data_IF_392094421506
#
_entry.id   IF_392094421506
#
_cell.length_a   1.000
_cell.length_b   1.000
_cell.length_c   1.000
_cell.angle_alpha   90.00
_cell.angle_beta   90.00
_cell.angle_gamma   90.00
#
_symmetry.space_group_name_H-M   'P 1'
#
loop_
_entity.id
_entity.type
_entity.pdbx_description
1 polymer ?
#
# COMPACT_ATOMS: atom_id res chain seq x y z
N UNK A 1 -7.79 -24.16 -19.99
CA UNK A 1 -6.51 -24.67 -19.28
C UNK A 1 -5.63 -25.08 -20.24
N UNK A 2 -3.82 -24.77 -20.33
CA UNK A 2 -2.65 -25.48 -20.69
C UNK A 2 -2.41 -26.40 -21.34
N UNK A 3 -2.90 -27.50 -19.61
CA UNK A 3 -2.58 -29.02 -19.89
C UNK A 3 -4.18 -29.40 -19.35
N UNK A 4 -4.73 -30.22 -19.90
CA UNK A 4 -5.52 -31.13 -19.90
C UNK A 4 -5.27 -32.43 -19.01
N UNK A 5 -4.02 -32.77 -19.21
CA UNK A 5 -3.93 -34.02 -18.08
C UNK A 5 -4.33 -33.43 -16.81
N UNK A 6 -4.68 -32.12 -16.03
CA UNK A 6 -4.38 -32.11 -15.10
C UNK A 6 -5.43 -31.29 -14.57
N UNK A 7 -6.46 -31.77 -15.13
CA UNK A 7 -7.98 -30.99 -15.10
C UNK A 7 -8.99 -31.71 -13.80
N UNK A 8 -8.15 -32.88 -13.52
CA UNK A 8 -8.98 -33.84 -12.40
C UNK A 8 -9.32 -32.58 -11.30
N UNK A 9 -8.44 -32.51 -10.91
CA UNK A 9 -9.05 -31.28 -9.54
C UNK A 9 -10.39 -30.48 -10.06
N UNK A 10 -10.25 -29.67 -11.22
CA UNK A 10 -11.25 -28.79 -11.63
C UNK A 10 -12.85 -29.65 -12.07
N UNK A 11 -12.48 -31.01 -12.44
CA UNK A 11 -13.44 -31.98 -12.84
C UNK A 11 -13.97 -31.87 -11.51
N UNK A 12 -13.49 -32.52 -9.99
CA UNK A 12 -13.93 -32.83 -9.05
C UNK A 12 -14.79 -31.89 -8.34
N UNK A 13 -13.72 -30.80 -8.59
CA UNK A 13 -14.66 -29.41 -8.23
C UNK A 13 -15.92 -29.02 -8.96
N UNK A 14 -15.84 -29.27 -9.76
CA UNK A 14 -17.16 -28.72 -10.54
C UNK A 14 -18.11 -29.42 -10.28
N UNK A 15 -18.21 -30.89 -9.83
CA UNK A 15 -19.64 -32.20 -9.63
C UNK A 15 -20.28 -31.85 -10.84
N UNK A 16 -21.43 -31.62 -10.72
CA UNK A 16 -22.75 -31.94 -11.47
C UNK A 16 -22.78 -30.59 -12.24
N UNK A 17 -22.41 -29.49 -12.16
CA UNK A 17 -22.33 -28.23 -13.29
C UNK A 17 -21.24 -28.81 -14.26
N UNK A 18 -20.68 -29.45 -14.37
CA UNK A 18 -19.49 -29.87 -15.47
C UNK A 18 -20.58 -30.58 -16.67
N UNK A 19 -20.31 -29.50 -17.77
CA UNK A 19 -21.19 -30.00 -19.10
C UNK A 19 -22.29 -29.27 -19.36
N UNK A 20 -22.50 -28.71 -17.95
CA UNK A 20 -23.95 -27.72 -17.86
C UNK A 20 -24.06 -26.72 -18.38
N UNK A 21 -23.01 -25.83 -17.06
CA UNK A 21 -22.90 -24.68 -16.82
C UNK A 21 -21.34 -24.39 -16.75
N UNK A 22 -20.54 -25.73 -16.80
CA UNK A 22 -19.17 -25.01 -16.58
C UNK A 22 -18.77 -25.86 -17.98
N UNK A 23 -17.88 -25.59 -18.80
CA UNK A 23 -16.89 -26.58 -19.60
C UNK A 23 -15.27 -26.19 -19.14
N UNK A 24 -14.82 -27.37 -19.85
CA UNK A 24 -12.80 -27.00 -19.57
C UNK A 24 -12.41 -27.25 -20.90
N UNK A 25 -12.50 -25.91 -21.35
CA UNK A 25 -11.63 -26.00 -22.45
C UNK A 25 -9.70 -26.08 -22.76
N UNK A 26 -8.99 -26.73 -24.00
CA UNK A 26 -7.79 -26.41 -24.02
C UNK A 26 -7.67 -25.12 -24.53
N UNK A 27 -6.28 -23.89 -23.76
CA UNK A 27 -6.32 -22.65 -23.80
C UNK A 27 -4.63 -22.31 -23.60
N UNK A 28 -3.77 -22.49 -24.50
CA UNK A 28 -2.83 -21.38 -24.16
C UNK A 28 -2.68 -20.34 -25.12
N UNK A 29 -2.62 -19.40 -23.75
CA UNK A 29 -2.73 -18.00 -24.01
C UNK A 29 -1.37 -17.48 -25.08
N UNK A 30 -0.17 -18.02 -24.91
CA UNK A 30 0.62 -17.54 -25.73
C UNK A 30 1.05 -17.94 -26.95
N UNK A 31 0.21 -18.75 -27.57
CA UNK A 31 -0.37 -19.14 -28.58
C UNK A 31 -1.42 -18.86 -29.67
N UNK A 32 -1.56 -17.98 -30.79
CA UNK A 32 -2.82 -17.82 -31.61
C UNK A 32 -3.39 -18.64 -32.06
N UNK A 33 -2.88 -19.56 -32.51
CA UNK A 33 -3.83 -20.82 -32.69
C UNK A 33 -4.78 -21.50 -31.64
N UNK A 34 -4.29 -21.63 -30.33
CA UNK A 34 -4.88 -22.39 -29.37
C UNK A 34 -6.23 -21.57 -29.09
N UNK A 35 -5.96 -20.07 -28.88
CA UNK A 35 -6.38 -19.12 -28.61
C UNK A 35 -7.75 -19.50 -29.66
N UNK A 36 -7.74 -18.81 -30.80
CA UNK A 36 -8.83 -19.32 -32.30
C UNK A 36 -8.95 -20.55 -31.62
N UNK A 37 -8.89 -21.49 -31.80
CA UNK A 37 -9.20 -22.92 -31.49
C UNK A 37 -10.33 -22.98 -30.12
N UNK A 38 -9.75 -22.32 -29.42
CA UNK A 38 -10.86 -22.48 -28.14
C UNK A 38 -12.01 -21.80 -28.31
N UNK A 39 -11.97 -20.29 -28.92
CA UNK A 39 -12.60 -19.37 -29.30
C UNK A 39 -13.43 -20.48 -30.36
N UNK A 40 -12.86 -21.11 -31.51
CA UNK A 40 -14.38 -21.67 -31.83
C UNK A 40 -14.92 -22.99 -31.49
N UNK A 41 -14.33 -23.25 -30.65
CA UNK A 41 -15.16 -24.21 -30.07
C UNK A 41 -15.82 -24.21 -28.99
N UNK A 42 -16.02 -22.77 -28.62
CA UNK A 42 -17.34 -22.56 -28.01
C UNK A 42 -18.99 -22.31 -28.32
N UNK A 43 -19.92 -22.85 -27.46
CA UNK A 43 -21.21 -22.52 -27.87
C UNK A 43 -21.64 -21.23 -28.35
N UNK A 44 -21.97 -21.04 -29.02
CA UNK A 44 -22.23 -19.66 -29.56
C UNK A 44 -21.19 -18.58 -29.85
N UNK A 45 -19.92 -18.93 -30.11
CA UNK A 45 -18.79 -18.08 -30.07
C UNK A 45 -18.53 -16.88 -29.31
N UNK A 46 -19.54 -16.77 -28.21
CA UNK A 46 -19.57 -15.39 -27.63
C UNK A 46 -18.72 -15.55 -26.40
N UNK A 47 -18.08 -14.57 -25.86
CA UNK A 47 -17.90 -14.13 -24.35
C UNK A 47 -18.37 -13.12 -24.09
N UNK A 48 -19.32 -13.40 -23.16
CA UNK A 48 -19.61 -12.00 -22.58
C UNK A 48 -19.08 -11.23 -21.11
N UNK A 49 -17.73 -12.23 -20.63
CA UNK A 49 -16.81 -12.06 -20.16
C UNK A 49 -15.73 -12.81 -19.89
N UNK A 50 -14.94 -11.72 -20.25
CA UNK A 50 -13.35 -12.49 -20.00
C UNK A 50 -13.11 -12.20 -18.91
N UNK A 51 -11.71 -13.08 -18.00
CA UNK A 51 -11.14 -13.02 -16.94
C UNK A 51 -9.66 -13.32 -17.29
N UNK A 52 -8.50 -12.38 -18.06
CA UNK A 52 -7.73 -12.93 -17.57
C UNK A 52 -6.85 -13.00 -16.53
N UNK A 53 -6.54 -14.01 -15.88
CA UNK A 53 -6.20 -14.94 -14.97
C UNK A 53 -4.92 -15.56 -15.19
N UNK A 54 -4.78 -16.00 -16.38
CA UNK A 54 -3.59 -17.04 -16.75
C UNK A 54 -2.25 -16.06 -16.20
N UNK A 55 -1.25 -16.37 -14.94
CA UNK A 55 -0.13 -16.11 -14.70
C UNK A 55 0.74 -17.30 -14.23
N UNK A 56 2.42 -16.49 -14.43
CA UNK A 56 3.49 -17.03 -13.48
C UNK A 56 4.20 -16.14 -13.35
N UNK A 57 5.20 -16.52 -12.06
CA UNK A 57 5.91 -15.59 -11.43
C UNK A 57 7.51 -16.43 -11.47
N UNK A 58 8.38 -15.47 -11.43
CA UNK A 58 9.58 -15.99 -11.28
C UNK A 58 10.61 -15.00 -10.42
N UNK A 59 11.24 -15.80 -9.78
CA UNK A 59 12.18 -15.30 -8.08
C UNK A 59 13.14 -15.79 -8.38
N UNK A 60 14.43 -15.04 -8.02
CA UNK A 60 15.37 -15.45 -7.86
C UNK A 60 16.41 -13.95 -8.02
N UNK A 61 17.48 -14.18 -7.76
CA UNK A 61 18.00 -12.84 -7.87
C UNK A 61 18.57 -13.06 -9.22
N UNK A 62 19.08 -11.27 -9.42
CA UNK A 62 18.63 -10.64 -11.00
C UNK A 62 19.82 -11.52 -12.32
N UNK A 63 21.10 -11.61 -11.83
CA UNK A 63 22.51 -12.19 -11.83
C UNK A 63 21.79 -13.98 -13.03
N UNK A 64 20.80 -14.42 -11.83
CA UNK A 64 20.62 -15.87 -12.08
C UNK A 64 19.33 -16.45 -13.00
N UNK A 65 19.13 -15.02 -13.22
CA UNK A 65 17.56 -15.02 -13.99
C UNK A 65 17.95 -15.30 -15.42
N UNK A 66 17.32 -16.14 -16.32
CA UNK A 66 17.62 -16.43 -17.89
C UNK A 66 16.57 -15.14 -18.50
N UNK A 67 17.06 -14.81 -19.57
CA UNK A 67 16.45 -13.23 -19.99
C UNK A 67 15.56 -14.26 -21.23
N UNK A 68 15.51 -15.68 -21.37
CA UNK A 68 14.22 -16.58 -21.91
C UNK A 68 13.30 -16.61 -20.88
N UNK A 69 13.85 -16.71 -19.13
CA UNK A 69 12.72 -16.59 -18.38
C UNK A 69 11.65 -15.57 -18.25
N UNK A 70 12.89 -14.33 -18.26
CA UNK A 70 11.93 -13.17 -18.22
C UNK A 70 11.08 -13.00 -19.23
N UNK A 71 11.16 -13.30 -20.60
CA UNK A 71 10.03 -13.12 -21.72
C UNK A 71 9.50 -14.17 -21.45
N UNK A 72 8.84 -14.91 -20.92
CA UNK A 72 8.13 -16.58 -20.76
C UNK A 72 6.91 -15.42 -19.90
N UNK A 73 7.58 -14.68 -18.44
CA UNK A 73 6.82 -14.38 -17.90
C UNK A 73 6.16 -13.19 -18.75
N UNK A 74 6.45 -12.37 -19.15
CA UNK A 74 6.09 -11.13 -19.98
C UNK A 74 4.72 -12.00 -21.17
N UNK A 75 5.16 -12.82 -22.05
CA UNK A 75 4.77 -13.73 -22.95
C UNK A 75 3.47 -14.27 -22.40
N UNK A 76 3.51 -14.84 -21.05
CA UNK A 76 1.76 -15.18 -20.46
C UNK A 76 1.07 -14.38 -19.97
N UNK A 77 2.18 -13.49 -18.95
CA UNK A 77 1.13 -12.07 -18.08
C UNK A 77 0.63 -10.89 -18.90
N UNK A 78 1.28 -10.71 -19.47
CA UNK A 78 1.17 -9.61 -20.69
C UNK A 78 0.92 -9.27 -21.97
N UNK A 79 1.52 -10.64 -22.82
CA UNK A 79 1.02 -10.90 -24.27
C UNK A 79 -0.11 -11.46 -24.22
N UNK A 80 0.16 -12.67 -23.80
CA UNK A 80 -1.46 -13.38 -23.31
C UNK A 80 -2.76 -13.08 -23.25
N UNK A 81 -2.15 -11.88 -22.25
CA UNK A 81 -3.43 -11.12 -21.92
C UNK A 81 -4.31 -10.35 -23.16
N UNK A 82 -3.15 -9.42 -23.92
CA UNK A 82 -3.29 -8.75 -25.35
C UNK A 82 -3.64 -9.60 -25.66
N UNK A 83 -3.30 -11.06 -26.08
CA UNK A 83 -3.94 -11.57 -26.93
C UNK A 83 -5.61 -12.29 -27.12
N UNK A 84 -6.03 -12.44 -25.97
CA UNK A 84 -7.31 -12.55 -25.43
C UNK A 84 -8.01 -11.44 -25.52
N UNK A 85 -7.46 -10.24 -25.54
CA UNK A 85 -8.51 -9.11 -25.39
C UNK A 85 -8.65 -8.97 -27.11
N UNK A 86 -7.52 -8.89 -28.06
CA UNK A 86 -7.44 -9.10 -29.30
C UNK A 86 -8.41 -10.02 -29.86
N UNK A 87 -8.79 -11.03 -29.13
CA UNK A 87 -9.66 -12.05 -30.12
C UNK A 87 -10.61 -12.04 -29.99
N UNK A 88 -11.55 -11.34 -28.28
CA UNK A 88 -12.68 -11.55 -28.24
C UNK A 88 -13.23 -10.17 -28.09
N UNK A 89 -12.38 -8.78 -28.34
CA UNK A 89 -12.49 -7.15 -28.47
C UNK A 89 -13.42 -6.88 -29.53
N UNK A 90 -13.14 -7.26 -30.78
CA UNK A 90 -14.31 -7.13 -31.98
C UNK A 90 -15.64 -7.74 -31.92
N UNK A 91 -16.11 -8.56 -31.16
CA UNK A 91 -17.09 -9.06 -31.15
C UNK A 91 -17.77 -8.37 -30.09
N UNK A 92 -17.31 -8.32 -28.93
CA UNK A 92 -17.62 -7.01 -28.00
C UNK A 92 -18.18 -5.72 -28.19
N UNK A 93 -17.22 -5.39 -29.16
CA UNK A 93 -17.60 -3.94 -29.79
C UNK A 93 -18.60 -3.41 -30.74
N UNK A 94 -18.72 -4.78 -31.33
CA UNK A 94 -19.95 -4.79 -32.40
C UNK A 94 -21.31 -5.18 -32.15
N UNK A 95 -21.89 -5.64 -30.25
CA UNK A 95 -22.35 -5.76 -29.66
C UNK A 95 -23.21 -5.29 -28.60
N UNK A 96 -21.53 -3.82 -28.61
CA UNK A 96 -21.87 -2.88 -27.61
C UNK A 96 -22.10 -3.49 -26.18
N UNK A 97 -21.64 -4.88 -25.79
CA UNK A 97 -21.71 -5.14 -24.62
C UNK A 97 -20.33 -5.95 -24.24
N UNK A 98 -19.88 -6.42 -23.23
CA UNK A 98 -18.70 -6.82 -23.03
C UNK A 98 -18.02 -6.56 -21.79
N UNK A 99 -17.30 -7.43 -20.91
CA UNK A 99 -16.82 -7.18 -19.74
C UNK A 99 -15.18 -7.84 -20.06
N UNK A 100 -14.01 -7.12 -19.76
CA UNK A 100 -12.51 -7.34 -19.48
C UNK A 100 -12.17 -7.18 -18.03
N UNK A 101 -11.79 -8.13 -17.58
CA UNK A 101 -11.11 -8.29 -16.13
C UNK A 101 -9.77 -9.04 -16.29
N UNK A 102 -8.65 -7.90 -16.13
CA UNK A 102 -7.30 -8.71 -15.73
C UNK A 102 -6.74 -8.74 -14.12
N UNK A 103 -6.19 -9.87 -14.08
CA UNK A 103 -5.73 -10.20 -12.64
C UNK A 103 -4.48 -8.94 -12.75
N UNK A 104 -4.55 -8.79 -11.52
CA UNK A 104 -3.24 -7.94 -11.15
C UNK A 104 -2.42 -8.91 -9.69
N UNK A 105 -1.14 -8.88 -9.80
CA UNK A 105 -0.66 -9.77 -8.57
C UNK A 105 -0.70 -9.40 -7.47
N UNK A 106 -1.32 -10.50 -6.34
CA UNK A 106 -1.17 -10.27 -4.96
C UNK A 106 0.03 -9.96 -4.64
N UNK A 107 1.31 -9.98 -5.34
CA UNK A 107 2.42 -9.78 -5.39
C UNK A 107 3.17 -8.16 -5.34
N UNK A 108 1.98 -7.34 -5.62
CA UNK A 108 1.83 -5.95 -5.78
C UNK A 108 1.58 -5.52 -3.96
N UNK A 109 1.01 -6.52 -3.23
CA UNK A 109 0.75 -5.98 -1.88
C UNK A 109 1.18 -6.64 -0.78
N UNK A 110 2.18 -7.67 -1.29
CA UNK A 110 3.36 -7.76 -0.16
C UNK A 110 5.23 -7.56 -1.24
N UNK A 111 5.98 -7.24 -0.08
CA UNK A 111 6.69 -6.91 -0.23
C UNK A 111 7.34 -8.06 -1.14
N UNK A 112 7.60 -8.07 -2.62
CA UNK A 112 8.59 -9.73 -3.24
C UNK A 112 9.54 -10.70 -2.83
N UNK A 113 10.31 -9.32 -1.71
CA UNK A 113 11.55 -9.42 -0.94
C UNK A 113 10.74 -10.18 0.58
N UNK A 114 10.42 -9.99 1.22
CA UNK A 114 9.83 -10.17 2.89
C UNK A 114 7.97 -10.25 2.93
N UNK A 115 7.28 -11.29 2.96
CA UNK A 115 6.18 -11.49 3.35
C UNK A 115 5.91 -11.40 4.90
N UNK A 116 6.96 -10.60 5.44
CA UNK A 116 6.37 -10.16 6.70
C UNK A 116 6.37 -8.75 6.71
N UNK A 117 6.25 -8.07 5.87
CA UNK A 117 5.97 -6.69 5.80
C UNK A 117 4.96 -6.22 4.54
N UNK A 118 4.58 -5.15 4.93
CA UNK A 118 3.85 -4.03 3.78
C UNK A 118 4.94 -2.90 3.24
N UNK A 119 5.75 -3.23 1.86
CA UNK A 119 6.56 -2.20 1.94
C UNK A 119 5.64 -1.09 1.01
N UNK A 120 6.05 -0.53 0.75
CA UNK A 120 5.98 1.42 -0.12
C UNK A 120 4.31 0.89 -1.10
N UNK A 121 4.50 -0.28 -2.01
CA UNK A 121 3.78 -0.06 -2.61
C UNK A 121 2.23 -0.27 -1.48
N UNK A 122 2.83 -1.22 -0.46
CA UNK A 122 1.41 -1.98 0.14
C UNK A 122 0.95 -0.49 0.75
N UNK A 123 1.98 0.53 1.14
CA UNK A 123 1.21 1.47 2.33
C UNK A 123 0.46 2.79 1.37
N UNK A 124 1.03 2.21 -0.09
CA UNK A 124 0.22 3.62 -1.07
C UNK A 124 -1.29 3.49 -0.97
N UNK A 125 -1.15 1.54 -1.48
CA UNK A 125 -2.52 0.67 -1.67
C UNK A 125 -3.67 0.84 -0.78
N UNK A 126 -2.56 0.76 0.23
CA UNK A 126 -3.93 1.04 1.77
C UNK A 126 -3.98 2.10 1.77
N UNK A 127 -3.33 3.30 1.54
CA UNK A 127 -3.68 4.92 1.46
C UNK A 127 -4.62 5.05 0.60
N UNK A 128 -4.92 4.02 -0.59
CA UNK A 128 -5.79 4.71 -1.96
C UNK A 128 -7.18 3.85 -1.16
N UNK A 129 -7.28 2.80 -0.67
CA UNK A 129 -8.04 1.89 -0.24
C UNK A 129 -9.01 2.65 1.11
N UNK A 130 -7.94 3.69 1.94
CA UNK A 130 -9.08 4.84 2.70
C UNK A 130 -9.30 5.84 2.09
N UNK A 131 -8.49 5.82 0.68
CA UNK A 131 -9.13 7.45 0.70
C UNK A 131 -8.53 8.73 0.97
N UNK A 132 -7.24 8.62 1.54
CA UNK A 132 -6.60 9.29 2.17
C UNK A 132 -4.86 9.75 1.10
N UNK A 133 -4.70 11.14 1.65
CA UNK A 133 -3.29 11.32 1.06
C UNK A 133 -2.43 10.15 1.92
N UNK A 134 -1.10 9.91 1.70
CA UNK A 134 0.21 8.57 2.56
C UNK A 134 0.35 10.22 3.30
N UNK A 135 0.38 11.28 2.79
CA UNK A 135 1.01 12.76 4.19
C UNK A 135 0.51 12.97 5.09
N UNK A 136 -0.94 12.62 4.42
CA UNK A 136 -2.16 13.34 5.77
C UNK A 136 -1.48 12.97 7.24
N UNK A 137 -1.84 13.83 8.36
CA UNK A 137 -2.25 13.48 9.55
C UNK A 137 -2.98 12.02 10.39
N UNK A 138 -3.86 11.77 9.13
CA UNK A 138 -4.86 10.83 9.47
C UNK A 138 -4.25 9.05 9.00
N UNK A 139 -3.02 9.32 8.35
CA UNK A 139 -2.23 8.21 8.10
C UNK A 139 -0.97 7.91 9.05
N UNK A 140 -0.87 9.24 9.67
CA UNK A 140 -0.06 9.12 10.82
C UNK A 140 -0.59 8.27 12.13
N UNK A 141 -1.30 8.90 12.33
CA UNK A 141 -2.61 8.89 13.21
C UNK A 141 -3.06 7.03 13.23
N UNK A 142 -3.01 6.83 12.24
CA UNK A 142 -3.05 5.05 12.16
C UNK A 142 -1.72 4.55 12.73
N UNK A 143 -0.43 5.12 11.82
CA UNK A 143 0.41 4.24 12.07
C UNK A 143 0.72 4.62 13.39
N UNK A 144 0.65 5.19 13.97
CA UNK A 144 0.36 5.34 15.48
C UNK A 144 0.09 4.79 16.54
N UNK A 145 -0.93 4.06 15.94
CA UNK A 145 -2.17 3.29 16.51
C UNK A 145 -2.17 1.63 16.37
N UNK A 146 -1.35 1.37 15.37
CA UNK A 146 -0.51 0.28 14.94
C UNK A 146 0.78 0.19 15.93
N UNK A 147 1.25 1.63 16.32
CA UNK A 147 2.81 1.38 16.51
C UNK A 147 4.01 0.91 15.81
N UNK A 148 3.54 1.86 14.50
CA UNK A 148 4.40 0.89 13.81
C UNK A 148 6.12 1.78 14.06
N UNK A 149 7.27 0.59 14.18
CA UNK A 149 8.35 1.24 13.83
C UNK A 149 9.14 2.03 13.38
N UNK A 150 8.75 2.02 11.74
CA UNK A 150 9.29 3.02 10.50
C UNK A 150 8.53 3.52 9.98
N UNK A 151 8.60 4.63 9.06
CA UNK A 151 7.75 5.29 7.80
C UNK A 151 7.48 3.80 7.21
N UNK A 152 6.80 4.29 6.04
CA UNK A 152 6.32 3.52 4.54
C UNK A 152 6.72 2.35 4.79
N UNK A 153 6.64 1.62 5.82
CA UNK A 153 6.17 0.10 5.91
C UNK A 153 5.37 -0.23 7.36
N UNK A 154 5.01 -1.25 7.18
CA UNK A 154 4.33 -2.06 8.33
C UNK A 154 4.88 -3.12 8.10
N UNK A 155 5.63 -3.81 9.37
CA UNK A 155 5.16 -5.78 9.40
C UNK A 155 3.82 -5.94 9.61
N UNK A 156 4.14 -7.25 9.22
CA UNK A 156 2.40 -8.11 9.60
C UNK A 156 1.80 -7.59 10.59
N UNK A 157 2.83 -7.83 11.77
CA UNK A 157 2.53 -7.87 13.13
C UNK A 157 1.82 -6.80 14.04
N UNK A 158 2.52 -4.95 13.33
CA UNK A 158 1.77 -4.36 13.73
C UNK A 158 0.59 -4.13 12.80
N UNK A 159 0.64 -4.57 11.57
CA UNK A 159 -0.76 -4.62 11.03
C UNK A 159 -2.15 -5.41 11.58
N UNK A 160 -1.81 -6.23 11.86
CA UNK A 160 -1.97 -7.51 12.22
C UNK A 160 -3.00 -7.25 14.04
N UNK A 161 -1.82 -6.59 14.85
CA UNK A 161 -2.28 -6.48 16.21
C UNK A 161 -3.17 -5.14 15.89
N UNK A 162 -2.52 -4.12 15.35
CA UNK A 162 -3.21 -3.26 15.24
C UNK A 162 -4.96 -3.02 14.79
N UNK A 163 -4.76 -3.49 13.97
CA UNK A 163 -6.53 -3.97 13.28
C UNK A 163 -7.34 -4.82 14.00
N UNK A 164 -6.54 -5.62 14.91
CA UNK A 164 -7.73 -6.21 15.91
C UNK A 164 -7.76 -5.52 17.05
N UNK A 165 -6.43 -4.96 17.41
CA UNK A 165 -6.96 -3.92 18.49
C UNK A 165 -7.95 -2.66 18.60
N UNK A 166 -8.09 -2.32 17.40
CA UNK A 166 -9.24 -1.27 16.32
C UNK A 166 -10.41 -2.23 16.54
N UNK A 167 -10.94 -3.28 16.24
CA UNK A 167 -12.00 -4.05 16.28
C UNK A 167 -11.75 -4.34 14.37
N UNK A 168 -11.57 -4.10 13.66
CA UNK A 168 -11.49 -3.26 11.92
C UNK A 168 -10.71 -4.70 11.37
N UNK A 169 -11.72 -4.97 10.60
CA UNK A 169 -11.52 -6.72 9.84
C UNK A 169 -11.18 -6.31 8.48
N UNK A 170 -11.48 -4.93 7.80
CA UNK A 170 -11.49 -4.15 6.37
C UNK A 170 -11.39 -2.52 6.54
N UNK A 171 -10.60 -2.42 5.70
CA UNK A 171 -10.45 -0.81 5.19
C UNK A 171 -11.58 0.15 5.62
N UNK A 172 -12.98 0.06 4.83
CA UNK A 172 -14.15 0.90 5.90
C UNK A 172 -14.20 0.54 6.85
N UNK A 173 -14.12 -0.34 7.22
CA UNK A 173 -14.51 -0.48 9.01
C UNK A 173 -13.20 0.55 9.90
N UNK A 174 -11.47 0.45 9.38
CA UNK A 174 -10.81 1.15 9.80
C UNK A 174 -11.57 3.07 9.67
N UNK A 175 -11.44 3.02 7.66
CA UNK A 175 -12.01 4.42 8.28
C UNK A 175 -12.95 5.33 8.77
N UNK A 176 -13.77 4.25 9.30
CA UNK A 176 -14.91 4.32 10.01
C UNK A 176 -14.81 5.34 11.48
N UNK A 177 -13.76 4.33 11.63
CA UNK A 177 -12.94 4.96 13.08
C UNK A 177 -12.06 5.98 13.20
N UNK A 178 -11.64 6.54 12.01
CA UNK A 178 -10.53 7.51 11.82
C UNK A 178 -10.93 8.84 12.54
N UNK A 179 -12.42 9.52 12.43
CA UNK A 179 -13.22 10.70 13.42
C UNK A 179 -13.07 10.31 14.66
N UNK A 180 -12.83 9.35 15.40
CA UNK A 180 -12.70 8.73 16.95
C UNK A 180 -11.35 8.76 17.15
N UNK A 181 -10.71 8.56 16.38
CA UNK A 181 -8.85 8.28 16.44
C UNK A 181 -8.33 9.83 16.73
N UNK A 182 -8.67 10.86 15.67
CA UNK A 182 -8.57 12.15 15.38
C UNK A 182 -8.44 12.88 16.34
N UNK A 183 -10.22 12.74 17.52
CA UNK A 183 -10.46 13.62 18.43
C UNK A 183 -9.68 12.66 19.66
N UNK A 184 -8.85 11.62 19.92
CA UNK A 184 -8.26 11.40 20.91
C UNK A 184 -7.06 12.43 20.61
N UNK A 185 -6.36 12.82 19.66
CA UNK A 185 -5.34 13.71 19.83
C UNK A 185 -5.83 15.18 20.38
N UNK A 186 -7.24 15.57 20.70
CA UNK A 186 -7.72 16.68 21.73
C UNK A 186 -7.20 16.52 23.25
N UNK A 187 -6.88 15.30 23.77
CA UNK A 187 -6.32 15.28 24.76
C UNK A 187 -4.97 15.20 24.76
N UNK A 188 -4.65 16.51 25.49
CA UNK A 188 -2.73 16.73 26.00
C UNK A 188 -1.35 15.92 26.26
N UNK A 189 -2.19 14.42 26.52
CA UNK A 189 -0.94 13.45 27.60
C UNK A 189 -1.59 12.87 26.02
N UNK A 190 -2.46 12.18 25.33
CA UNK A 190 -2.41 11.24 23.95
C UNK A 190 -1.56 12.20 22.87
N UNK A 191 -1.51 13.70 22.85
CA UNK A 191 -1.38 14.05 22.20
C UNK A 191 0.21 14.09 22.57
N UNK A 192 0.68 14.04 23.46
CA UNK A 192 2.11 14.43 23.77
C UNK A 192 2.83 13.06 23.43
N UNK A 193 2.14 11.92 23.36
CA UNK A 193 2.58 10.52 23.19
C UNK A 193 2.28 10.38 21.78
N UNK A 194 1.52 10.16 21.17
CA UNK A 194 1.74 10.36 19.18
C UNK A 194 2.54 11.07 19.10
N UNK A 195 2.75 13.10 19.15
CA UNK A 195 3.89 13.86 19.02
C UNK A 195 5.33 12.87 18.89
N UNK A 196 5.80 12.31 20.36
CA UNK A 196 6.98 11.63 20.55
C UNK A 196 7.06 10.15 19.90
N UNK A 197 5.91 9.53 19.40
CA UNK A 197 5.61 9.02 18.57
C UNK A 197 6.59 8.98 17.65
N UNK A 198 5.65 10.02 16.51
CA UNK A 198 6.32 10.76 15.73
C UNK A 198 7.75 10.66 15.10
N UNK A 199 8.31 11.00 16.08
CA UNK A 199 9.97 11.48 15.83
C UNK A 199 10.78 9.77 15.85
N UNK A 200 10.39 8.91 16.49
CA UNK A 200 11.02 7.71 16.18
C UNK A 200 10.17 6.72 15.10
N UNK A 201 9.31 6.87 14.83
CA UNK A 201 8.55 6.70 13.25
C UNK A 201 9.24 7.24 12.55
N UNK A 202 9.71 8.60 12.26
CA UNK A 202 9.90 9.24 10.79
C UNK A 202 11.72 8.94 10.83
N UNK A 203 12.40 9.21 11.79
CA UNK A 203 14.14 8.60 11.96
C UNK A 203 14.31 7.29 11.30
N UNK A 204 15.45 7.07 10.67
CA UNK A 204 15.40 6.07 9.61
C UNK A 204 16.33 5.31 10.86
N UNK A 205 16.20 3.48 11.08
CA UNK A 205 16.53 2.75 11.75
C UNK A 205 18.37 2.55 11.87
N UNK A 206 18.48 2.85 12.74
CA UNK A 206 20.12 2.78 13.88
C UNK A 206 20.59 4.37 13.73
N UNK A 207 19.84 5.18 13.46
CA UNK A 207 20.00 6.77 13.47
C UNK A 207 19.80 7.23 15.16
N UNK A 208 20.04 8.05 15.45
CA UNK A 208 19.46 8.57 16.74
C UNK A 208 19.44 10.01 16.65
N UNK A 209 19.45 10.69 15.31
CA UNK A 209 18.67 12.04 15.29
C UNK A 209 17.55 11.59 13.89
N UNK A 210 16.48 12.82 13.92
CA UNK A 210 15.67 13.39 12.91
C UNK A 210 17.13 13.88 12.00
N UNK A 211 16.88 13.70 10.47
CA UNK A 211 17.24 14.55 8.90
C UNK A 211 15.82 15.71 9.46
N UNK A 212 16.90 16.78 9.22
CA UNK A 212 16.47 18.45 9.29
C UNK A 212 15.16 18.34 8.33
N UNK A 213 15.10 17.98 7.22
CA UNK A 213 14.47 18.21 6.23
C UNK A 213 12.81 17.33 6.51
N UNK A 214 12.98 16.09 6.77
CA UNK A 214 11.84 15.63 7.55
C UNK A 214 11.42 15.81 8.84
N UNK A 215 12.75 16.23 9.76
CA UNK A 215 11.61 17.59 11.00
C UNK A 215 10.74 18.07 10.71
N UNK A 216 11.22 19.06 9.97
CA UNK A 216 10.29 20.57 9.40
C UNK A 216 9.33 20.01 8.89
N UNK A 217 9.25 18.65 7.68
CA UNK A 217 8.01 17.95 7.42
C UNK A 217 7.19 17.65 8.52
N UNK A 218 7.49 16.96 9.17
CA UNK A 218 6.62 16.23 10.55
C UNK A 218 6.11 17.34 11.51
N UNK A 219 7.31 18.18 12.03
CA UNK A 219 6.51 19.24 12.19
C UNK A 219 5.39 20.20 11.72
N UNK A 220 5.76 20.42 10.29
CA UNK A 220 4.26 20.98 9.76
C UNK A 220 3.19 19.86 9.97
N UNK A 221 3.38 19.05 9.61
CA UNK A 221 2.19 17.69 9.50
C UNK A 221 1.27 17.73 11.19
N UNK A 222 2.59 18.23 12.30
CA UNK A 222 1.52 17.49 13.43
C UNK A 222 1.25 18.80 14.37
N UNK A 223 2.29 19.69 14.18
CA UNK A 223 2.50 21.39 15.29
C UNK A 223 1.81 22.78 14.56
N UNK A 224 0.78 22.52 13.10
CA UNK A 224 0.16 23.31 12.50
C UNK A 224 -1.19 23.54 13.17
N UNK A 225 -1.15 24.98 13.47
CA UNK A 225 -2.17 25.87 14.22
C UNK A 225 -1.90 25.19 15.85
N UNK A 226 -0.97 24.60 16.39
CA UNK A 226 -0.69 24.54 17.75
C UNK A 226 0.01 25.38 18.24
N UNK A 227 1.05 25.57 17.20
CA UNK A 227 2.47 25.93 17.99
C UNK A 227 3.06 27.17 16.70
N UNK A 228 2.30 28.86 17.28
CA UNK A 228 2.79 29.65 17.02
C UNK A 228 3.62 30.62 16.14
N UNK A 229 4.67 29.52 16.76
CA UNK A 229 6.08 30.63 16.26
C UNK A 229 6.71 29.16 15.26
N UNK A 230 5.96 28.12 14.41
CA UNK A 230 6.18 27.65 13.82
C UNK A 230 7.23 28.09 12.43
N UNK A 231 6.77 28.86 11.59
CA UNK A 231 7.28 29.14 10.75
C UNK A 231 8.46 29.57 10.94
N UNK A 232 9.01 30.63 12.04
CA UNK A 232 9.85 31.35 12.53
C UNK A 232 10.80 29.93 12.92
N UNK A 233 11.07 28.99 13.45
CA UNK A 233 10.86 28.02 14.24
C UNK A 233 12.01 27.20 13.06
N UNK A 234 11.03 26.60 11.70
CA UNK A 234 11.60 26.31 10.44
C UNK A 234 12.94 26.71 10.03
N UNK A 235 12.67 28.59 9.84
CA UNK A 235 13.49 29.71 9.42
C UNK A 235 14.58 29.00 9.88
N UNK A 236 14.61 29.73 11.39
CA UNK A 236 15.72 29.15 12.07
C UNK A 236 16.45 28.23 11.82
N UNK A 237 15.83 26.96 11.79
CA UNK A 237 16.77 25.58 11.81
C UNK A 237 17.63 25.66 10.48
N UNK A 238 16.53 25.91 9.12
CA UNK A 238 17.34 26.33 8.09
C UNK A 238 18.75 27.27 8.19
N UNK A 239 18.39 28.36 8.42
CA UNK A 239 19.87 29.41 8.78
C UNK A 239 20.60 28.91 9.74
N UNK A 240 20.47 28.00 10.34
CA UNK A 240 21.51 28.17 11.41
C UNK A 240 21.75 26.73 12.24
N UNK A 241 21.08 25.66 11.83
CA UNK A 241 21.32 24.47 12.25
C UNK A 241 21.98 23.40 11.53
N UNK A 242 20.98 23.60 10.22
CA UNK A 242 21.43 22.17 9.08
C UNK A 242 21.96 21.22 9.41
N UNK A 243 21.59 20.62 10.95
CA UNK A 243 22.10 19.47 11.35
C UNK A 243 20.81 18.09 11.85
N UNK A 244 21.20 16.95 11.71
CA UNK A 244 19.86 16.69 12.21
C UNK A 244 19.35 16.92 14.10
N UNK A 245 18.17 16.43 13.61
CA UNK A 245 17.50 17.15 15.09
C UNK A 245 17.56 15.65 16.33
N UNK A 246 18.03 16.11 17.37
CA UNK A 246 18.26 14.69 18.81
C UNK A 246 16.27 15.36 18.91
N UNK A 247 16.86 13.99 19.97
CA UNK A 247 15.01 13.64 20.14
C UNK A 247 14.59 14.09 21.69
N UNK A 248 15.64 14.95 22.33
CA UNK A 248 15.24 15.60 23.49
C UNK A 248 14.64 17.06 22.55
N UNK A 249 15.63 17.79 21.75
CA UNK A 249 15.05 18.50 20.98
C UNK A 249 13.92 18.96 20.38
N UNK A 250 13.16 17.63 20.11
CA UNK A 250 12.23 17.15 19.89
C UNK A 250 10.88 17.37 20.61
N UNK A 251 11.10 16.92 21.46
CA UNK A 251 10.20 16.15 22.66
C UNK A 251 10.22 17.70 23.59
N UNK A 252 11.24 18.60 24.02
CA UNK A 252 10.95 20.23 24.28
C UNK A 252 10.57 21.04 23.43
N UNK A 253 10.25 21.08 22.03
CA UNK A 253 9.74 21.75 21.84
C UNK A 253 8.25 21.68 21.55
N UNK A 254 7.37 20.81 22.01
CA UNK A 254 6.13 20.61 22.35
C UNK A 254 5.99 20.95 23.60
N UNK A 255 6.65 20.99 24.86
CA UNK A 255 6.62 22.01 25.94
C UNK A 255 6.71 23.65 25.86
N UNK A 256 8.13 23.98 25.42
CA UNK A 256 8.09 25.28 24.61
C UNK A 256 7.21 25.50 23.89
N UNK A 257 6.35 25.24 23.45
CA UNK A 257 4.81 25.45 22.11
C UNK A 257 4.10 25.75 23.55
N UNK A 258 3.95 25.26 24.16
CA UNK A 258 2.43 25.43 25.20
C UNK A 258 2.58 26.06 26.74
N UNK A 259 4.44 26.81 26.99
CA UNK A 259 4.42 27.61 27.71
C UNK A 259 5.00 29.04 26.83
N UNK A 260 5.42 29.31 26.09
CA UNK A 260 6.15 30.40 25.81
C UNK A 260 4.89 31.10 25.29
N UNK A 261 5.28 32.51 25.76
CA UNK A 261 4.70 34.13 26.08
C UNK A 261 4.36 34.31 24.42
N UNK A 262 4.09 35.59 23.63
CA UNK A 262 3.86 35.84 22.51
C UNK A 262 4.84 36.68 22.28
N UNK A 263 5.62 37.29 23.30
CA UNK A 263 6.78 38.00 23.04
C UNK A 263 8.13 37.03 23.21
N UNK A 264 8.22 36.27 23.63
CA UNK A 264 8.90 35.15 24.08
C UNK A 264 9.74 35.65 25.84
N UNK A 265 8.91 36.66 26.39
CA UNK A 265 9.20 36.94 27.89
C UNK A 265 9.80 36.25 28.88
N UNK A 266 8.62 35.21 28.57
CA UNK A 266 9.08 34.16 30.27
C UNK A 266 9.86 32.92 29.70
N UNK A 267 10.88 33.38 28.49
CA UNK A 267 11.67 32.73 28.26
C UNK A 267 13.02 32.55 29.42
N UNK A 268 13.03 31.52 29.76
CA UNK A 268 14.53 31.38 30.42
C UNK A 268 15.99 31.03 29.77
N UNK A 269 16.55 31.30 29.39
CA UNK A 269 18.41 31.04 28.62
C UNK A 269 18.91 30.13 29.84
N UNK A 270 18.61 29.94 31.28
CA UNK A 270 19.31 29.60 32.06
C UNK A 270 18.39 28.36 32.40
N UNK A 271 17.51 27.61 32.51
CA UNK A 271 16.76 26.99 32.42
C UNK A 271 16.67 26.41 34.02
N UNK A 272 16.42 27.14 35.01
CA UNK A 272 16.73 27.04 36.57
C UNK A 272 15.01 26.99 36.75
#
# INVERSE_FOLDING_TARGET
MRDLRKKDKLEQAAGDTLNKTLSIQRLDVCSDESVAECLNNMKDRRVDVLVNNAGVGQIGPIESLSMQDMQKVFETNFFGAVRMIKAVLPDMKKRKSGHIVTMSSVMGLQDPQDENKIGIDGIQQFCDDLNLDPASVSVLVVAWKFRAATQCEFSKREFVDGMSELGCDSPDKLKSQLPRLEQELKDPGKFKDFYQFTFNFAKNPGQKGLDLEMAIAYWNLVLTGKFKFLDLWNKFLLEHHKRSIPKDTWNLLLDFGNIIADDMSNYDEEGK
#
